data_IF_633365262352
#
_entry.id   IF_633365262352
#
_cell.length_a   1.000
_cell.length_b   1.000
_cell.length_c   1.000
_cell.angle_alpha   90.00
_cell.angle_beta   90.00
_cell.angle_gamma   90.00
#
_symmetry.space_group_name_H-M   'P 1'
#
loop_
_entity.id
_entity.type
_entity.pdbx_description
1 polymer ?
#
# COMPACT_ATOMS: atom_id res chain seq x y z
N UNK A 1 -9.20 12.65 28.87
CA UNK A 1 -7.65 12.51 28.72
C UNK A 1 -7.86 10.92 28.70
N UNK A 2 -8.54 10.00 27.25
CA UNK A 2 -8.40 8.70 27.59
C UNK A 2 -7.65 7.94 26.29
N UNK A 3 -6.40 8.51 26.32
CA UNK A 3 -5.75 7.91 25.06
C UNK A 3 -4.88 6.76 25.43
N UNK A 4 -4.18 7.06 26.39
CA UNK A 4 -3.46 6.05 27.19
C UNK A 4 -3.02 5.37 28.31
N UNK A 5 -4.19 5.63 29.12
CA UNK A 5 -4.22 5.64 30.57
C UNK A 5 -4.83 3.96 30.82
N UNK A 6 -6.00 3.75 29.97
CA UNK A 6 -6.61 2.48 30.37
C UNK A 6 -6.75 1.71 28.56
N UNK A 7 -5.45 1.70 28.16
CA UNK A 7 -5.70 1.02 26.85
C UNK A 7 -4.68 -0.58 27.03
N UNK A 8 -5.86 -1.24 26.76
CA UNK A 8 -5.40 -2.79 26.89
C UNK A 8 -4.29 -2.99 26.51
N UNK A 9 -3.33 -3.68 26.98
CA UNK A 9 -2.02 -4.25 26.21
C UNK A 9 -1.86 -5.02 25.56
N UNK A 10 -1.41 -5.33 24.60
CA UNK A 10 -1.91 -5.67 22.91
C UNK A 10 -0.30 -6.26 22.53
N UNK A 11 0.97 -5.83 23.64
CA UNK A 11 1.76 -6.05 23.11
C UNK A 11 2.28 -7.64 22.83
N UNK A 12 1.73 -8.34 23.82
CA UNK A 12 1.98 -9.46 24.00
C UNK A 12 1.55 -10.31 22.83
N UNK A 13 0.28 -10.09 22.33
CA UNK A 13 -0.60 -10.38 21.34
C UNK A 13 0.38 -10.07 19.67
N UNK A 14 1.00 -8.89 19.60
CA UNK A 14 1.40 -8.57 19.14
C UNK A 14 2.89 -9.12 18.23
N UNK A 15 3.56 -9.54 19.90
CA UNK A 15 5.20 -10.17 19.77
C UNK A 15 4.96 -11.74 19.57
N UNK A 16 3.76 -12.14 19.63
CA UNK A 16 3.27 -13.51 19.07
C UNK A 16 2.88 -13.82 17.81
N UNK A 17 2.66 -12.81 16.84
CA UNK A 17 1.97 -12.48 15.94
C UNK A 17 3.38 -12.44 14.92
N UNK A 18 4.30 -11.38 15.37
CA UNK A 18 5.45 -11.27 14.64
C UNK A 18 6.64 -12.37 14.39
N UNK A 19 6.59 -12.75 15.48
CA UNK A 19 7.85 -13.79 16.07
C UNK A 19 6.95 -15.48 15.37
N UNK A 20 5.79 -15.37 15.25
CA UNK A 20 5.60 -16.49 14.34
C UNK A 20 6.53 -17.47 13.12
N UNK A 21 7.09 -17.95 13.33
CA UNK A 21 7.70 -18.47 11.91
C UNK A 21 7.01 -19.13 10.92
N UNK A 22 6.52 -18.30 10.49
CA UNK A 22 5.30 -18.46 9.32
C UNK A 22 6.01 -18.07 7.75
N UNK A 23 7.30 -17.93 7.79
CA UNK A 23 7.71 -17.85 6.36
C UNK A 23 7.95 -16.38 5.53
N UNK A 24 6.60 -15.80 6.37
CA UNK A 24 6.33 -14.74 5.91
C UNK A 24 6.98 -13.50 6.14
N UNK A 25 6.90 -12.09 5.69
CA UNK A 25 8.08 -10.85 5.58
C UNK A 25 7.22 -10.16 6.77
N UNK A 26 7.93 -9.54 7.47
CA UNK A 26 7.11 -8.68 8.45
C UNK A 26 6.30 -7.67 8.13
N UNK A 27 6.36 -6.73 6.66
CA UNK A 27 5.51 -6.43 6.48
C UNK A 27 4.08 -7.09 5.98
N UNK A 28 4.25 -8.16 5.86
CA UNK A 28 3.02 -8.96 5.46
C UNK A 28 1.71 -9.49 6.19
N UNK A 29 2.14 -9.32 7.83
CA UNK A 29 1.69 -9.97 8.74
C UNK A 29 0.64 -8.77 9.35
N UNK A 30 -0.02 -9.38 10.43
CA UNK A 30 -1.06 -7.73 10.54
C UNK A 30 -1.72 -7.41 9.77
N UNK A 31 -2.12 -5.97 9.71
CA UNK A 31 -2.65 -5.54 8.94
C UNK A 31 -2.20 -5.18 7.08
N UNK A 32 -0.57 -6.03 7.60
CA UNK A 32 -0.06 -5.76 5.85
C UNK A 32 -0.80 -6.53 4.94
N UNK A 33 -1.40 -7.85 5.47
CA UNK A 33 -2.11 -8.91 4.58
C UNK A 33 -3.27 -7.53 3.40
N UNK A 34 -3.82 -7.40 4.10
CA UNK A 34 -4.70 -6.00 3.34
C UNK A 34 -4.32 -4.78 2.63
N UNK A 35 -3.63 -3.56 3.78
CA UNK A 35 -2.75 -2.77 3.34
C UNK A 35 -1.61 -2.60 2.21
N UNK A 36 -1.04 -3.83 2.10
CA UNK A 36 0.34 -4.17 0.92
C UNK A 36 -0.47 -4.45 -0.36
N UNK A 37 -1.21 -5.48 -0.39
CA UNK A 37 -2.00 -5.19 -1.55
C UNK A 37 -2.79 -4.54 -2.22
N UNK A 38 -3.46 -3.54 -1.27
CA UNK A 38 -4.32 -2.21 -1.79
C UNK A 38 -3.26 -1.05 -2.04
N UNK A 39 -2.28 -1.03 -0.98
CA UNK A 39 -0.83 -0.20 -1.69
C UNK A 39 -0.33 -0.62 -3.18
N UNK A 40 -0.08 -1.54 -3.23
CA UNK A 40 0.29 -2.10 -4.69
C UNK A 40 -0.17 -1.97 -6.07
N UNK A 41 -1.72 -1.87 -5.62
CA UNK A 41 -2.73 -1.75 -6.67
C UNK A 41 -2.64 -0.29 -6.69
N UNK A 42 -2.57 0.74 -6.16
CA UNK A 42 -2.93 2.30 -6.29
C UNK A 42 -1.68 2.41 -6.83
N UNK A 43 -0.45 1.77 -6.38
CA UNK A 43 1.36 1.95 -6.72
C UNK A 43 1.82 1.72 -8.36
N UNK A 44 0.99 0.77 -8.77
CA UNK A 44 1.19 0.23 -9.82
C UNK A 44 0.46 1.01 -11.33
N UNK A 45 -0.92 1.39 -10.61
CA UNK A 45 -2.14 1.85 -11.47
C UNK A 45 -1.53 3.39 -11.77
N UNK A 46 -1.27 3.62 -10.38
CA UNK A 46 -0.93 5.70 -10.79
C UNK A 46 0.73 5.76 -11.76
N UNK A 47 1.60 4.56 -11.30
CA UNK A 47 2.86 4.79 -12.07
C UNK A 47 2.19 4.40 -13.40
N UNK A 48 1.72 3.05 -13.88
CA UNK A 48 1.48 2.63 -15.25
C UNK A 48 0.80 4.14 -16.02
N UNK A 49 -0.26 5.12 -15.00
CA UNK A 49 -0.48 5.85 -15.45
C UNK A 49 -0.15 6.97 -16.36
N UNK A 50 0.99 7.23 -15.12
CA UNK A 50 2.04 8.74 -15.42
C UNK A 50 2.76 8.05 -16.37
N UNK A 51 3.36 6.72 -16.98
CA UNK A 51 4.30 6.20 -17.96
C UNK A 51 3.24 6.72 -19.11
N UNK A 52 1.96 6.06 -19.22
CA UNK A 52 0.73 6.17 -20.50
C UNK A 52 1.24 7.57 -20.88
N UNK A 53 0.68 8.48 -19.79
CA UNK A 53 0.61 9.66 -20.04
C UNK A 53 2.11 10.40 -20.89
N UNK A 54 2.80 10.32 -20.38
CA UNK A 54 4.15 10.40 -20.84
C UNK A 54 4.40 10.22 -22.09
N UNK A 55 4.18 8.83 -22.07
CA UNK A 55 4.22 8.37 -23.54
C UNK A 55 3.18 9.19 -25.02
N UNK A 56 2.00 9.38 -24.48
CA UNK A 56 0.88 10.32 -25.43
C UNK A 56 1.70 11.78 -25.61
N UNK A 57 2.11 12.44 -24.61
CA UNK A 57 3.02 13.67 -24.56
C UNK A 57 4.05 13.39 -25.45
N UNK A 58 4.79 12.14 -25.12
CA UNK A 58 6.18 12.45 -26.76
C UNK A 58 5.02 12.37 -28.02
N UNK A 59 4.08 11.83 -28.26
CA UNK A 59 3.70 11.64 -29.21
C UNK A 59 2.48 13.00 -29.36
N UNK A 60 2.40 14.24 -28.90
CA UNK A 60 1.74 15.34 -29.11
C UNK A 60 0.43 15.26 -28.42
N UNK A 61 0.17 14.25 -27.82
CA UNK A 61 -1.41 14.30 -27.51
C UNK A 61 -1.16 15.06 -25.59
N UNK A 62 -1.82 16.19 -25.76
CA UNK A 62 -1.85 16.51 -24.27
C UNK A 62 -3.33 16.45 -23.05
N UNK A 63 -4.07 15.23 -23.76
CA UNK A 63 -5.03 14.69 -22.90
C UNK A 63 -4.84 13.15 -23.02
N UNK A 64 -5.75 12.40 -21.55
CA UNK A 64 -5.76 11.17 -21.90
C UNK A 64 -6.59 10.19 -22.58
N UNK A 65 -7.75 10.87 -23.36
CA UNK A 65 -8.14 10.59 -24.50
C UNK A 65 -8.59 11.38 -25.31
N UNK A 66 -8.65 10.93 -26.60
CA UNK A 66 -8.75 11.80 -28.00
C UNK A 66 -7.51 12.58 -28.73
N UNK A 67 -7.25 13.55 -29.37
CA UNK A 67 -5.98 13.73 -30.06
C UNK A 67 -5.65 15.43 -29.81
N UNK A 68 -6.74 16.39 -29.08
CA UNK A 68 -6.10 17.61 -28.57
C UNK A 68 -5.64 17.06 -26.88
#
# INVERSE_FOLDING_TARGET
MAGWMFRENRVPLYQREFQKHDGLRTWEKSRGKWMIPAYKVILFSSFGASVYMMGRLVLGHKTWFGKN
#
